data_IF_195656598355
#
_entry.id   IF_195656598355
#
_cell.length_a   1.000
_cell.length_b   1.000
_cell.length_c   1.000
_cell.angle_alpha   90.00
_cell.angle_beta   90.00
_cell.angle_gamma   90.00
#
_symmetry.space_group_name_H-M   'P 1'
#
loop_
_entity.id
_entity.type
_entity.pdbx_description
1 polymer ?
#
# COMPACT_ATOMS: atom_id res chain seq x y z
N UNK A 1 -31.01 10.63 -20.55
CA UNK A 1 -30.31 11.12 -19.59
C UNK A 1 -29.36 10.36 -18.99
N UNK A 2 -28.01 10.73 -18.73
CA UNK A 2 -27.30 10.08 -17.78
C UNK A 2 -27.03 10.22 -16.68
N UNK A 3 -27.31 9.74 -15.58
CA UNK A 3 -27.45 9.84 -14.17
C UNK A 3 -26.43 10.32 -13.36
N UNK A 4 -25.76 11.59 -13.09
CA UNK A 4 -24.64 11.74 -13.06
C UNK A 4 -24.67 10.98 -11.45
N UNK A 5 -23.59 10.16 -11.19
CA UNK A 5 -22.65 9.51 -10.21
C UNK A 5 -22.44 10.70 -8.54
N UNK A 6 -22.99 11.04 -8.18
CA UNK A 6 -22.94 11.75 -6.99
C UNK A 6 -22.28 11.06 -6.01
N UNK A 7 -21.19 10.93 -5.99
CA UNK A 7 -19.83 10.67 -5.06
C UNK A 7 -20.21 10.87 -3.51
N UNK A 8 -20.98 10.66 -2.95
CA UNK A 8 -21.23 10.90 -1.32
C UNK A 8 -19.64 10.69 -0.51
N UNK A 9 -19.58 12.44 -0.40
CA UNK A 9 -18.15 12.83 0.35
C UNK A 9 -18.63 12.50 1.60
N UNK A 10 -18.00 11.86 2.23
CA UNK A 10 -17.32 11.36 3.53
C UNK A 10 -17.22 13.01 4.04
N UNK A 11 -18.29 12.90 5.86
CA UNK A 11 -18.09 14.50 6.00
C UNK A 11 -16.86 14.44 6.51
N UNK A 12 -16.34 16.10 7.08
CA UNK A 12 -15.59 16.23 8.03
C UNK A 12 -15.36 15.54 9.41
N UNK A 13 -14.33 15.11 9.80
CA UNK A 13 -14.29 14.83 11.34
C UNK A 13 -14.82 14.97 12.84
N UNK A 14 -15.38 16.60 12.55
CA UNK A 14 -16.30 17.30 13.83
C UNK A 14 -17.61 16.90 13.60
N UNK A 15 -18.11 17.19 12.23
CA UNK A 15 -19.61 17.02 11.84
C UNK A 15 -19.87 15.55 11.71
N UNK A 16 -18.97 14.48 11.74
CA UNK A 16 -19.31 13.06 11.85
C UNK A 16 -19.65 12.50 13.46
N UNK A 17 -18.93 13.19 14.47
CA UNK A 17 -18.69 13.40 15.71
C UNK A 17 -19.73 13.90 16.39
N UNK A 18 -20.26 14.75 15.78
CA UNK A 18 -21.71 15.58 16.00
C UNK A 18 -22.63 14.73 15.66
N UNK A 19 -22.94 14.15 14.38
CA UNK A 19 -23.98 13.45 14.13
C UNK A 19 -24.26 12.24 14.32
N UNK A 20 -22.67 11.54 14.90
CA UNK A 20 -22.27 10.65 15.61
C UNK A 20 -22.83 9.95 16.48
N UNK A 21 -23.29 11.19 17.82
CA UNK A 21 -24.15 10.90 18.66
C UNK A 21 -25.21 10.54 18.60
N UNK A 22 -26.41 11.43 17.78
CA UNK A 22 -27.52 11.45 17.28
C UNK A 22 -27.53 9.70 16.71
N UNK A 23 -26.91 9.82 15.80
CA UNK A 23 -26.79 8.14 15.20
C UNK A 23 -26.53 6.44 16.29
N UNK A 24 -25.99 7.38 17.24
CA UNK A 24 -25.77 6.19 18.00
C UNK A 24 -27.22 5.63 19.05
N UNK A 25 -28.16 6.98 19.34
CA UNK A 25 -28.69 7.28 20.10
C UNK A 25 -30.05 6.02 19.38
N UNK A 26 -29.98 5.72 17.75
CA UNK A 26 -30.90 5.50 17.32
C UNK A 26 -30.55 3.88 17.17
N UNK A 27 -29.00 3.97 17.19
CA UNK A 27 -28.68 2.47 16.55
C UNK A 27 -28.87 1.57 17.64
N UNK A 28 -29.63 0.31 16.81
CA UNK A 28 -29.90 -0.85 17.36
C UNK A 28 -28.92 -1.90 17.04
N UNK A 29 -27.68 -1.81 16.55
CA UNK A 29 -27.06 -2.96 15.97
C UNK A 29 -25.99 -3.67 16.74
N UNK A 30 -25.64 -4.89 17.09
CA UNK A 30 -24.75 -5.30 17.41
C UNK A 30 -22.93 -4.77 17.86
N UNK A 31 -23.04 -4.38 16.24
CA UNK A 31 -21.46 -4.11 16.35
C UNK A 31 -21.67 -2.90 15.54
N UNK A 32 -21.16 -1.62 16.62
CA UNK A 32 -21.31 -0.31 17.09
C UNK A 32 -19.73 0.14 15.86
N UNK A 33 -18.84 -0.67 15.98
CA UNK A 33 -17.57 -0.10 15.05
C UNK A 33 -18.00 -0.55 13.74
N UNK A 34 -18.62 -1.09 12.92
CA UNK A 34 -19.11 -1.83 11.52
C UNK A 34 -20.20 -1.26 11.66
N UNK A 35 -21.33 -0.53 12.07
CA UNK A 35 -22.33 0.21 11.85
C UNK A 35 -21.49 1.37 11.97
N UNK A 36 -20.70 1.89 12.21
CA UNK A 36 -20.11 3.21 12.26
C UNK A 36 -19.30 3.43 10.91
N UNK A 37 -18.19 2.38 11.09
CA UNK A 37 -17.82 2.52 9.69
C UNK A 37 -18.78 2.43 8.24
N UNK A 38 -19.76 1.79 8.23
CA UNK A 38 -20.61 1.46 7.29
C UNK A 38 -21.44 3.18 7.21
N UNK A 39 -21.76 3.71 7.76
CA UNK A 39 -22.78 4.81 7.78
C UNK A 39 -21.75 6.05 7.42
N UNK A 40 -20.63 5.97 8.19
CA UNK A 40 -19.84 7.00 7.91
C UNK A 40 -18.77 6.80 6.66
N UNK A 41 -18.65 5.85 6.31
CA UNK A 41 -18.14 5.39 4.83
C UNK A 41 -16.36 6.07 5.92
N UNK A 42 -15.93 5.32 6.53
CA UNK A 42 -14.64 5.47 7.30
C UNK A 42 -14.09 4.01 8.05
N UNK A 43 -12.80 3.62 7.68
CA UNK A 43 -11.66 2.45 8.23
C UNK A 43 -12.46 2.12 9.41
N UNK A 44 -11.92 1.13 9.75
CA UNK A 44 -12.89 0.30 11.13
C UNK A 44 -11.59 0.98 12.17
N UNK A 45 -10.35 1.16 11.92
CA UNK A 45 -9.34 1.97 13.00
C UNK A 45 -10.01 3.47 12.83
N UNK A 46 -10.42 4.22 12.39
CA UNK A 46 -11.43 5.71 12.12
C UNK A 46 -12.52 5.18 13.47
N UNK A 47 -12.99 4.27 13.03
CA UNK A 47 -14.25 4.51 13.68
C UNK A 47 -14.00 4.23 15.08
N UNK A 48 -13.24 3.09 15.56
CA UNK A 48 -12.67 2.85 16.77
C UNK A 48 -12.38 4.07 17.96
N UNK A 49 -11.07 4.87 17.10
CA UNK A 49 -11.35 6.03 17.16
C UNK A 49 -11.87 6.90 17.57
N UNK A 50 -12.78 7.05 17.05
CA UNK A 50 -14.53 7.82 17.23
C UNK A 50 -15.00 7.83 17.90
N UNK A 51 -15.44 6.22 17.70
CA UNK A 51 -16.46 5.56 19.35
C UNK A 51 -15.56 6.09 20.72
N UNK A 52 -14.25 5.97 20.64
CA UNK A 52 -13.77 6.60 21.97
C UNK A 52 -13.92 7.61 22.31
N UNK A 53 -13.86 8.72 21.60
CA UNK A 53 -13.82 10.19 21.32
C UNK A 53 -15.46 10.21 22.14
N UNK A 54 -16.67 9.51 21.44
CA UNK A 54 -17.81 9.23 22.04
C UNK A 54 -18.10 8.62 23.19
N UNK A 55 -16.99 7.94 24.09
CA UNK A 55 -17.49 7.78 25.09
C UNK A 55 -18.05 5.66 25.17
N UNK A 56 -17.83 5.48 24.03
CA UNK A 56 -18.32 4.10 23.41
C UNK A 56 -17.20 2.86 23.66
N UNK A 57 -17.67 2.51 24.71
CA UNK A 57 -16.57 1.30 25.24
C UNK A 57 -16.50 0.27 23.82
N UNK A 58 -15.06 0.22 23.58
CA UNK A 58 -15.13 -0.66 22.22
C UNK A 58 -13.38 -1.80 23.21
N UNK A 59 -13.70 -3.14 22.94
CA UNK A 59 -12.74 -3.32 23.80
C UNK A 59 -11.21 -3.78 23.23
N UNK A 60 -10.31 -3.72 23.53
CA UNK A 60 -8.86 -3.94 23.26
C UNK A 60 -8.45 -4.88 22.14
N UNK A 61 -9.35 -6.07 22.90
CA UNK A 61 -9.35 -7.66 22.06
C UNK A 61 -9.28 -7.29 20.55
N UNK A 62 -10.77 -6.51 20.25
CA UNK A 62 -11.30 -6.42 19.39
C UNK A 62 -10.38 -5.30 18.48
N UNK A 63 -10.14 -4.42 18.76
CA UNK A 63 -9.37 -3.48 18.46
C UNK A 63 -7.80 -3.81 17.72
N UNK A 64 -7.30 -4.64 18.53
CA UNK A 64 -6.13 -5.39 18.37
C UNK A 64 -6.73 -6.64 17.50
N UNK A 65 -7.07 -7.05 16.51
CA UNK A 65 -7.56 -8.17 16.11
C UNK A 65 -7.67 -7.34 14.95
N UNK A 66 -8.48 -6.31 14.85
CA UNK A 66 -8.34 -5.22 13.17
C UNK A 66 -7.06 -4.57 13.13
N UNK A 67 -6.57 -4.25 14.08
CA UNK A 67 -5.14 -4.14 14.06
C UNK A 67 -4.17 -4.98 13.03
N UNK A 68 -4.04 -6.34 13.59
CA UNK A 68 -3.56 -7.37 12.83
C UNK A 68 -3.93 -7.14 11.57
N UNK A 69 -5.53 -7.60 11.55
CA UNK A 69 -5.57 -7.78 9.97
C UNK A 69 -5.20 -6.71 9.42
N UNK A 70 -5.49 -5.55 9.18
CA UNK A 70 -5.28 -4.42 8.63
C UNK A 70 -3.07 -4.37 7.91
N UNK A 71 -2.89 -4.99 9.15
CA UNK A 71 -1.33 -5.10 8.75
C UNK A 71 -0.98 -6.31 7.91
N UNK A 72 -1.23 -6.98 8.47
CA UNK A 72 -1.76 -8.36 7.42
C UNK A 72 -1.96 -7.73 5.48
N UNK A 73 -3.14 -7.28 6.01
CA UNK A 73 -3.35 -7.01 3.96
C UNK A 73 -2.58 -6.04 3.87
N UNK A 74 -1.83 -5.18 4.40
CA UNK A 74 -0.59 -4.21 3.65
C UNK A 74 0.07 -4.96 3.61
N UNK A 75 0.55 -5.57 4.70
CA UNK A 75 1.86 -6.87 3.97
C UNK A 75 1.52 -7.66 2.72
N UNK A 76 0.30 -8.09 2.41
CA UNK A 76 0.04 -8.44 0.98
C UNK A 76 0.02 -7.50 0.32
N UNK A 77 -0.14 -6.45 0.16
CA UNK A 77 -0.45 -5.47 -0.81
C UNK A 77 1.21 -4.88 -1.44
N UNK A 78 2.09 -4.67 -0.02
CA UNK A 78 3.33 -4.78 -0.47
C UNK A 78 4.16 -5.38 -1.46
N UNK A 79 3.81 -6.74 -1.02
CA UNK A 79 4.35 -8.27 -1.11
C UNK A 79 3.76 -8.19 -3.03
N UNK A 80 2.62 -8.18 -3.03
CA UNK A 80 2.39 -8.13 -4.17
C UNK A 80 2.79 -6.90 -5.30
N UNK A 81 2.76 -5.71 -4.76
CA UNK A 81 3.36 -4.47 -5.37
C UNK A 81 4.25 -4.80 -5.94
N UNK A 82 5.88 -5.88 -4.91
CA UNK A 82 6.90 -6.20 -5.15
C UNK A 82 6.93 -6.88 -6.48
N UNK A 83 6.50 -8.07 -6.21
CA UNK A 83 6.23 -8.79 -7.40
C UNK A 83 6.06 -8.65 -8.46
N UNK A 84 5.15 -7.23 -8.88
CA UNK A 84 4.71 -6.63 -9.91
C UNK A 84 5.49 -6.20 -10.74
N UNK A 85 6.90 -5.43 -9.49
CA UNK A 85 7.58 -4.31 -10.18
C UNK A 85 8.93 -5.32 -10.34
N UNK A 86 9.00 -6.66 -9.66
CA UNK A 86 10.19 -7.52 -10.22
C UNK A 86 9.99 -8.45 -11.08
N UNK A 87 8.88 -8.64 -12.02
CA UNK A 87 8.38 -9.29 -12.74
C UNK A 87 8.80 -8.36 -13.97
N UNK A 88 8.45 -6.94 -13.90
CA UNK A 88 8.63 -6.12 -15.18
C UNK A 88 10.62 -5.59 -15.10
N UNK A 89 11.45 -6.64 -14.63
CA UNK A 89 12.93 -6.52 -14.38
C UNK A 89 13.30 -7.62 -14.18
N UNK A 90 13.31 -8.92 -14.71
CA UNK A 90 14.08 -9.86 -14.69
C UNK A 90 15.37 -9.27 -15.33
N UNK A 91 16.20 -9.17 -14.75
CA UNK A 91 17.85 -9.24 -15.84
C UNK A 91 17.89 -10.59 -16.26
N UNK A 92 17.78 -10.42 -17.81
CA UNK A 92 17.94 -11.32 -19.16
C UNK A 92 19.72 -11.25 -18.85
N UNK A 93 20.21 -12.76 -18.87
CA UNK A 93 21.57 -13.05 -18.93
C UNK A 93 21.64 -14.29 -19.84
N UNK A 94 22.79 -14.28 -20.67
CA UNK A 94 23.02 -15.37 -21.44
C UNK A 94 25.01 -15.85 -21.46
N UNK A 95 25.04 -16.50 -22.42
CA UNK A 95 26.62 -16.82 -22.18
C UNK A 95 27.68 -15.61 -22.98
N UNK A 96 27.29 -14.54 -23.00
CA UNK A 96 27.96 -13.07 -23.49
C UNK A 96 28.28 -12.29 -22.51
N UNK A 97 26.42 -12.08 -21.87
CA UNK A 97 25.89 -11.03 -21.18
C UNK A 97 25.58 -11.53 -19.85
N UNK A 98 26.30 -11.05 -18.82
CA UNK A 98 26.03 -10.90 -17.37
C UNK A 98 24.86 -10.62 -16.93
N UNK A 99 24.21 -9.06 -17.49
CA UNK A 99 22.97 -8.76 -17.49
C UNK A 99 22.75 -7.51 -18.61
N UNK A 100 21.63 -7.92 -19.36
CA UNK A 100 21.87 -7.29 -21.00
C UNK A 100 20.29 -6.56 -20.12
N UNK A 101 20.53 -5.14 -20.55
CA UNK A 101 20.13 -3.89 -19.95
C UNK A 101 18.71 -3.58 -21.39
N UNK A 102 19.44 -4.04 -22.35
CA UNK A 102 17.65 -4.40 -23.73
C UNK A 102 18.52 -4.73 -24.79
N UNK A 103 17.79 -4.62 -26.02
CA UNK A 103 17.93 -5.05 -27.51
C UNK A 103 17.58 -3.56 -28.44
N UNK A 104 18.79 -3.74 -28.89
CA UNK A 104 18.69 -2.30 -29.88
C UNK A 104 17.45 -2.34 -31.16
N UNK A 105 17.48 -1.37 -32.05
CA UNK A 105 16.36 -1.18 -32.79
C UNK A 105 16.76 -2.50 -33.99
N UNK A 106 17.98 -3.03 -34.26
CA UNK A 106 18.03 -4.02 -35.28
C UNK A 106 18.24 -5.59 -34.11
N UNK A 107 17.72 -5.90 -33.19
CA UNK A 107 17.60 -6.29 -32.41
C UNK A 107 18.84 -7.19 -31.75
N UNK A 108 20.41 -6.60 -31.81
CA UNK A 108 21.24 -7.09 -30.65
C UNK A 108 21.02 -6.59 -29.21
N UNK A 109 21.14 -7.42 -28.35
CA UNK A 109 21.27 -6.98 -26.86
C UNK A 109 22.84 -6.42 -26.33
N UNK A 110 22.43 -5.43 -25.61
CA UNK A 110 23.59 -4.89 -24.75
C UNK A 110 23.24 -4.88 -23.77
N UNK A 111 24.33 -4.49 -23.06
CA UNK A 111 24.42 -4.99 -21.32
C UNK A 111 25.97 -5.26 -20.74
N UNK A 112 25.52 -5.19 -19.55
CA UNK A 112 27.07 -5.66 -18.98
C UNK A 112 27.69 -7.19 -19.20
N UNK A 113 28.60 -7.09 -19.51
CA UNK A 113 29.54 -8.67 -19.70
C UNK A 113 30.00 -9.46 -18.81
N UNK A 114 30.64 -10.66 -18.78
CA UNK A 114 31.12 -11.45 -17.56
C UNK A 114 32.40 -10.88 -17.50
N UNK A 115 33.30 -10.48 -18.41
CA UNK A 115 34.32 -9.71 -18.44
C UNK A 115 34.42 -8.36 -17.57
N UNK A 116 33.75 -7.25 -18.06
CA UNK A 116 33.22 -6.05 -16.96
C UNK A 116 32.91 -6.49 -15.65
N UNK A 117 32.18 -7.37 -15.49
CA UNK A 117 31.63 -7.60 -13.90
C UNK A 117 32.85 -8.00 -13.20
N UNK A 118 33.68 -9.17 -14.31
CA UNK A 118 34.98 -9.38 -12.85
C UNK A 118 36.19 -8.76 -12.72
N UNK A 119 35.87 -7.25 -13.19
CA UNK A 119 37.07 -5.87 -13.60
C UNK A 119 37.01 -4.95 -12.13
N UNK A 120 35.95 -5.36 -11.02
CA UNK A 120 35.93 -4.48 -9.90
C UNK A 120 37.23 -4.70 -8.65
N UNK A 121 38.20 -4.94 -9.18
CA UNK A 121 39.13 -5.35 -8.76
C UNK A 121 40.83 -4.68 -8.70
N UNK A 122 40.94 -3.68 -8.60
CA UNK A 122 42.39 -2.65 -8.22
C UNK A 122 42.64 -2.36 -9.69
N UNK A 123 42.55 -1.51 -10.34
CA UNK A 123 44.35 -0.27 -10.32
C UNK A 123 43.76 1.01 -10.39
N UNK A 124 44.63 1.27 -9.19
CA UNK A 124 45.36 2.79 -9.35
C UNK A 124 46.28 2.69 -10.47
N UNK A 125 45.96 4.01 -11.42
CA UNK A 125 47.19 4.57 -11.93
C UNK A 125 46.85 6.27 -11.56
N UNK A 126 47.79 7.01 -11.58
CA UNK A 126 47.48 8.38 -11.37
C UNK A 126 47.78 9.30 -12.98
N UNK A 127 47.48 10.22 -13.25
CA UNK A 127 47.89 11.18 -14.75
C UNK A 127 49.31 11.36 -14.25
N UNK A 128 50.14 10.68 -15.39
CA UNK A 128 51.37 11.57 -15.81
C UNK A 128 51.31 12.73 -15.84
N UNK A 129 52.62 14.02 -15.43
CA UNK A 129 52.60 15.22 -15.22
C UNK A 129 52.44 16.42 -16.24
#
# INVERSE_FOLDING_TARGET
>A
MKKKSTHKQTPKRPQRLLLAKQWLAVYGGKNKVRGYAKHFRVDLLCAIKELRLLDVEVSIAYENGIKTTVAAMEKKQLKSERQKNEQDGEPVHDDVFAYIAGYTSGGAPYGLTWEEMGQDGISSDAPPS
#
